data_IF_749753472824
#
_entry.id   IF_749753472824
#
_cell.length_a   1.000
_cell.length_b   1.000
_cell.length_c   1.000
_cell.angle_alpha   90.00
_cell.angle_beta   90.00
_cell.angle_gamma   90.00
#
_symmetry.space_group_name_H-M   'P 1'
#
loop_
_entity.id
_entity.type
_entity.pdbx_description
1 polymer ?
#
# COMPACT_ATOMS: atom_id res chain seq x y z
N UNK A 1 19.10 23.15 3.83
CA UNK A 1 19.38 21.66 2.56
C UNK A 1 19.72 22.72 1.84
N UNK A 2 20.46 22.36 0.92
CA UNK A 2 21.33 22.47 -0.03
C UNK A 2 21.25 22.27 -1.94
N UNK A 3 19.96 23.29 -2.21
CA UNK A 3 19.00 22.55 -3.49
C UNK A 3 20.32 22.54 -4.86
N UNK A 4 21.08 23.24 -4.79
CA UNK A 4 21.97 22.66 -5.46
C UNK A 4 22.46 21.68 -5.66
N UNK A 5 22.92 21.02 -4.32
CA UNK A 5 23.25 19.66 -4.46
C UNK A 5 22.38 18.50 -4.86
N UNK A 6 21.32 19.15 -4.19
CA UNK A 6 20.07 17.76 -4.71
C UNK A 6 19.87 17.89 -6.59
N UNK A 7 20.16 19.22 -6.89
CA UNK A 7 20.27 19.24 -8.37
C UNK A 7 21.06 18.49 -9.21
N UNK A 8 21.85 18.78 -8.31
CA UNK A 8 23.54 18.09 -9.31
C UNK A 8 23.75 16.66 -8.83
N UNK A 9 22.65 15.83 -7.61
CA UNK A 9 22.59 14.44 -7.59
C UNK A 9 21.57 13.80 -8.73
N UNK A 10 20.41 15.04 -8.93
CA UNK A 10 20.08 13.78 -9.89
C UNK A 10 20.13 14.42 -11.12
N UNK A 11 20.60 14.91 -11.77
CA UNK A 11 21.47 14.94 -12.90
C UNK A 11 22.65 13.89 -13.23
N UNK A 12 22.97 13.84 -12.17
CA UNK A 12 24.26 12.79 -12.21
C UNK A 12 23.21 11.36 -12.25
N UNK A 13 21.91 10.63 -11.36
CA UNK A 13 21.54 9.91 -12.08
C UNK A 13 21.25 9.83 -12.86
N UNK A 14 20.55 10.88 -13.72
CA UNK A 14 19.92 10.93 -15.24
C UNK A 14 21.01 10.88 -16.00
N UNK A 15 22.28 10.98 -16.00
CA UNK A 15 23.50 10.74 -16.72
C UNK A 15 24.42 9.45 -16.76
N UNK A 16 24.25 8.81 -15.18
CA UNK A 16 24.24 7.20 -15.28
C UNK A 16 23.25 6.57 -16.09
N UNK A 17 21.76 7.06 -15.96
CA UNK A 17 20.50 5.94 -16.54
C UNK A 17 21.15 6.01 -18.18
N UNK A 18 21.41 7.08 -18.73
CA UNK A 18 21.79 7.32 -20.26
C UNK A 18 23.10 6.32 -20.40
N UNK A 19 24.10 6.16 -19.60
CA UNK A 19 25.18 5.58 -20.14
C UNK A 19 24.80 4.26 -19.53
N UNK A 20 23.70 3.84 -18.69
CA UNK A 20 23.38 1.88 -18.50
C UNK A 20 22.70 2.00 -19.99
N UNK A 21 21.50 2.52 -20.18
CA UNK A 21 20.84 2.10 -21.16
C UNK A 21 21.59 2.02 -22.54
N UNK A 22 22.54 2.90 -22.33
CA UNK A 22 23.76 2.97 -24.18
C UNK A 22 24.66 1.74 -24.16
N UNK A 23 24.88 1.29 -22.57
CA UNK A 23 26.78 0.40 -22.83
C UNK A 23 25.41 -0.91 -21.72
N UNK A 24 24.75 -0.99 -21.00
CA UNK A 24 24.82 -2.56 -20.38
C UNK A 24 23.83 -3.12 -21.09
N UNK A 25 23.91 -4.49 -21.26
CA UNK A 25 23.80 -5.30 -22.13
C UNK A 25 21.97 -5.73 -21.79
N UNK A 26 22.27 -5.43 -19.92
CA UNK A 26 20.57 -6.25 -19.10
C UNK A 26 20.00 -4.59 -19.37
N UNK A 27 20.26 -3.77 -19.15
CA UNK A 27 19.36 -2.42 -19.34
C UNK A 27 18.67 -2.09 -20.39
N UNK A 28 19.70 -2.32 -21.39
CA UNK A 28 19.23 -2.24 -22.86
C UNK A 28 18.03 -3.22 -23.57
N UNK A 29 17.97 -3.95 -22.86
CA UNK A 29 16.80 -5.27 -22.55
C UNK A 29 15.21 -5.08 -22.17
N UNK A 30 15.47 -4.08 -21.47
CA UNK A 30 14.06 -3.49 -20.04
C UNK A 30 13.41 -3.27 -21.12
N UNK A 31 11.86 -3.22 -20.65
CA UNK A 31 10.85 -2.32 -21.40
C UNK A 31 9.96 -2.00 -19.87
N UNK A 32 8.95 -1.25 -20.70
CA UNK A 32 7.68 -0.90 -19.34
C UNK A 32 7.43 -1.80 -18.31
N UNK A 33 7.12 -3.11 -19.33
CA UNK A 33 6.57 -4.33 -19.02
C UNK A 33 7.47 -5.14 -17.87
N UNK A 34 8.88 -5.48 -18.57
CA UNK A 34 9.90 -6.37 -17.78
C UNK A 34 10.46 -5.55 -16.26
N UNK A 35 10.23 -4.02 -15.97
CA UNK A 35 10.46 -3.44 -15.19
C UNK A 35 9.12 -3.48 -13.92
N UNK A 36 8.16 -3.79 -14.71
CA UNK A 36 6.93 -3.33 -14.35
C UNK A 36 6.55 -4.20 -12.29
N UNK A 37 7.11 -6.02 -12.51
CA UNK A 37 7.48 -6.65 -11.26
C UNK A 37 8.28 -5.98 -10.52
N UNK A 38 9.53 -5.38 -10.93
CA UNK A 38 10.59 -5.01 -9.90
C UNK A 38 10.10 -3.39 -9.29
N UNK A 39 9.37 -3.07 -9.72
CA UNK A 39 8.88 -1.81 -9.17
C UNK A 39 8.15 -1.67 -8.47
N UNK A 40 7.41 -3.01 -7.99
CA UNK A 40 5.75 -3.33 -6.95
C UNK A 40 6.75 -4.40 -5.93
N UNK A 41 8.05 -4.78 -6.47
CA UNK A 41 8.96 -5.61 -4.97
C UNK A 41 9.86 -4.24 -4.68
N UNK A 42 10.36 -3.08 -5.20
CA UNK A 42 10.74 -2.07 -4.59
C UNK A 42 9.87 -0.93 -3.80
N UNK A 43 8.31 -1.56 -4.09
CA UNK A 43 7.21 -0.62 -3.41
C UNK A 43 6.81 -1.44 -1.87
N UNK A 44 6.88 -2.49 -2.19
CA UNK A 44 7.12 -3.37 -0.73
C UNK A 44 7.96 -3.32 -0.05
N UNK A 45 8.97 -3.15 -0.27
CA UNK A 45 10.08 -3.23 0.42
C UNK A 45 10.55 -2.14 1.22
N UNK A 46 10.10 -0.84 0.40
CA UNK A 46 9.59 0.53 1.06
C UNK A 46 8.93 0.48 2.56
N UNK A 47 7.93 -0.47 1.75
CA UNK A 47 6.62 -0.46 2.71
C UNK A 47 7.20 -1.03 4.08
N UNK A 48 8.02 -2.25 3.85
CA UNK A 48 8.42 -2.93 5.11
C UNK A 48 9.42 -2.69 5.89
N UNK A 49 10.43 -1.80 5.36
CA UNK A 49 11.26 -0.86 5.79
C UNK A 49 10.99 0.80 6.90
N UNK A 50 9.19 1.03 6.33
CA UNK A 50 8.93 2.35 7.00
C UNK A 50 8.09 1.74 8.23
N UNK A 51 7.38 0.34 8.27
CA UNK A 51 7.15 -0.38 9.17
C UNK A 51 7.99 -0.61 10.09
N UNK A 52 9.84 -1.08 9.56
CA UNK A 52 10.39 -1.82 10.55
C UNK A 52 11.34 -0.15 11.34
N UNK A 53 10.43 0.88 10.85
CA UNK A 53 11.11 2.45 11.29
C UNK A 53 12.53 2.71 10.75
N UNK A 54 13.33 1.44 9.70
CA UNK A 54 14.54 1.48 9.14
C UNK A 54 15.04 2.66 8.44
N UNK A 55 15.40 3.88 8.91
CA UNK A 55 15.44 4.84 7.55
C UNK A 55 16.72 4.73 7.17
N UNK A 56 17.59 3.82 7.15
CA UNK A 56 18.92 3.42 5.93
C UNK A 56 17.95 2.74 5.12
N UNK A 57 17.38 1.74 5.61
CA UNK A 57 16.89 0.91 4.64
C UNK A 57 15.68 1.47 3.58
N UNK A 58 14.83 2.54 4.48
CA UNK A 58 14.01 3.60 3.79
C UNK A 58 14.72 4.34 2.77
N UNK A 59 15.83 4.63 3.35
CA UNK A 59 16.81 5.65 2.09
C UNK A 59 17.00 4.85 0.42
N UNK A 60 17.65 3.62 0.77
CA UNK A 60 17.93 3.20 -0.32
C UNK A 60 16.92 2.17 -0.91
N UNK A 61 15.69 2.11 -0.71
CA UNK A 61 14.52 1.43 -1.38
C UNK A 61 13.70 2.70 -2.07
N UNK A 62 13.47 4.19 -1.42
CA UNK A 62 13.71 5.10 -2.20
C UNK A 62 14.70 5.38 -3.68
N UNK A 63 15.80 4.77 -3.16
CA UNK A 63 16.67 4.81 -4.50
C UNK A 63 16.45 3.95 -5.17
N UNK A 64 15.77 3.15 -5.73
CA UNK A 64 15.48 2.12 -6.10
C UNK A 64 14.23 2.12 -6.75
N UNK A 65 13.12 2.84 -6.53
CA UNK A 65 11.76 3.18 -6.90
C UNK A 65 11.92 4.72 -7.59
N UNK A 66 13.12 5.27 -7.33
CA UNK A 66 13.51 6.94 -8.32
C UNK A 66 14.34 6.15 -9.16
N UNK A 67 14.92 4.99 -8.98
CA UNK A 67 15.85 4.74 -10.63
C UNK A 67 15.01 4.26 -11.37
N UNK A 68 13.90 3.67 -11.18
CA UNK A 68 12.92 2.91 -12.10
C UNK A 68 11.78 4.02 -12.27
N UNK A 69 11.71 5.32 -11.77
CA UNK A 69 11.05 6.15 -12.52
C UNK A 69 11.84 7.06 -13.36
N UNK A 70 13.18 7.20 -13.08
CA UNK A 70 14.27 7.71 -14.45
C UNK A 70 14.07 6.74 -15.16
N UNK A 71 13.84 5.14 -15.42
CA UNK A 71 14.41 4.36 -16.04
C UNK A 71 12.87 4.42 -16.92
N UNK A 72 11.78 4.17 -16.20
CA UNK A 72 10.63 4.73 -17.33
C UNK A 72 10.38 5.79 -18.03
N UNK A 73 11.23 6.95 -17.56
CA UNK A 73 10.92 8.10 -18.26
C UNK A 73 12.41 8.08 -19.40
N UNK A 74 12.94 7.52 -19.28
CA UNK A 74 13.84 7.24 -19.89
C UNK A 74 13.66 6.09 -21.48
N UNK A 75 13.01 5.30 -21.29
CA UNK A 75 12.38 4.26 -21.71
C UNK A 75 11.15 5.08 -23.14
N UNK A 76 10.89 6.10 -21.85
CA UNK A 76 9.47 7.25 -22.53
C UNK A 76 10.34 7.85 -23.69
N UNK A 77 10.94 8.36 -23.53
CA UNK A 77 12.20 9.13 -24.19
C UNK A 77 12.57 8.53 -25.50
N UNK A 78 12.82 7.75 -25.53
CA UNK A 78 13.71 6.95 -26.57
C UNK A 78 12.61 6.54 -27.58
N UNK A 79 10.78 6.43 -27.52
CA UNK A 79 9.74 6.81 -28.28
C UNK A 79 9.63 8.11 -28.63
N UNK A 80 10.20 8.77 -27.83
CA UNK A 80 9.26 10.76 -27.97
C UNK A 80 8.16 10.73 -27.54
N UNK A 81 7.40 9.65 -26.61
CA UNK A 81 5.98 9.62 -25.57
C UNK A 81 5.91 10.64 -24.73
N UNK A 82 7.24 10.71 -23.30
CA UNK A 82 7.60 11.48 -22.68
C UNK A 82 8.89 11.34 -21.85
N UNK A 83 9.80 12.34 -21.24
CA UNK A 83 10.74 12.22 -20.52
C UNK A 83 10.26 12.54 -19.46
N UNK A 84 11.24 12.88 -18.14
CA UNK A 84 11.76 12.50 -16.56
C UNK A 84 11.02 14.52 -16.54
N UNK A 85 11.32 15.15 -17.57
CA UNK A 85 10.67 16.65 -17.43
C UNK A 85 9.55 16.71 -17.09
N UNK A 86 8.61 15.81 -18.41
CA UNK A 86 7.42 15.90 -18.56
C UNK A 86 6.20 15.23 -17.44
N UNK A 87 7.01 14.24 -16.24
CA UNK A 87 6.78 13.09 -15.48
C UNK A 87 7.11 14.51 -14.54
N UNK A 88 8.28 15.34 -14.17
CA UNK A 88 7.80 15.83 -13.20
C UNK A 88 6.99 17.63 -13.16
N UNK A 89 6.78 17.86 -14.20
CA UNK A 89 5.80 18.64 -14.82
C UNK A 89 4.52 18.45 -14.50
N UNK A 90 4.10 17.49 -15.19
CA UNK A 90 2.61 17.09 -14.76
C UNK A 90 2.11 17.00 -13.47
N UNK A 91 3.66 15.89 -12.43
CA UNK A 91 3.11 16.15 -11.09
C UNK A 91 3.25 17.74 -10.19
N UNK A 92 3.78 18.46 -10.88
CA UNK A 92 3.97 19.58 -10.30
C UNK A 92 2.03 20.82 -10.38
N UNK A 93 2.07 20.47 -11.88
CA UNK A 93 0.83 21.27 -12.06
C UNK A 93 -0.40 20.42 -11.63
N UNK A 94 -0.01 19.25 -11.18
CA UNK A 94 -1.14 18.41 -10.50
C UNK A 94 -1.43 19.26 -9.35
N UNK A 95 -0.40 19.41 -8.28
CA UNK A 95 -0.44 19.81 -6.87
C UNK A 95 -0.71 21.23 -6.83
N UNK A 96 0.09 21.63 -7.83
CA UNK A 96 -0.60 23.25 -7.69
C UNK A 96 -2.07 23.30 -8.24
N UNK A 97 -2.56 22.92 -9.17
CA UNK A 97 -4.09 22.72 -9.24
C UNK A 97 -5.24 22.07 -8.02
N UNK A 98 -4.62 21.40 -7.30
CA UNK A 98 -5.25 20.51 -6.12
C UNK A 98 -4.85 20.86 -4.81
N UNK A 99 -4.50 22.03 -4.87
CA UNK A 99 -3.74 22.54 -3.60
C UNK A 99 -4.25 24.41 -3.44
N UNK A 100 -5.52 24.52 -4.21
CA UNK A 100 -5.85 25.82 -4.23
C UNK A 100 -6.04 26.79 -3.27
N UNK A 101 -5.47 26.08 -1.58
CA UNK A 101 -5.67 26.79 -0.41
C UNK A 101 -4.10 27.18 -0.59
N UNK A 102 -3.21 26.98 -0.88
CA UNK A 102 -1.58 27.49 -0.94
C UNK A 102 -1.34 28.05 -2.23
N UNK A 103 -1.71 27.72 -3.40
CA UNK A 103 -1.32 28.85 -4.84
C UNK A 103 -2.42 29.57 -4.97
N UNK A 104 -3.67 29.57 -4.54
CA UNK A 104 -4.76 30.52 -4.99
C UNK A 104 -5.26 31.06 -3.87
N UNK A 105 -6.38 31.65 -4.13
CA UNK A 105 -7.26 32.36 -3.06
C UNK A 105 -8.39 31.17 -1.89
N UNK A 106 -8.75 29.73 -2.02
CA UNK A 106 -8.78 29.31 -0.75
C UNK A 106 -8.98 29.09 0.12
N UNK A 107 -9.59 29.19 0.71
CA UNK A 107 -9.39 28.98 2.28
C UNK A 107 -9.76 27.83 2.74
N UNK A 108 -9.10 27.09 3.83
CA UNK A 108 -9.23 25.99 4.36
C UNK A 108 -8.97 25.90 5.98
N UNK A 109 -9.62 25.53 6.99
CA UNK A 109 -9.31 25.34 8.17
C UNK A 109 -8.40 24.18 8.77
N UNK A 110 -9.10 23.13 8.36
CA UNK A 110 -9.06 21.73 8.55
C UNK A 110 -8.21 21.04 7.57
N UNK A 111 -7.50 19.56 8.08
CA UNK A 111 -7.63 18.58 7.00
C UNK A 111 -8.48 17.83 5.98
N UNK A 112 -9.77 18.05 6.95
CA UNK A 112 -11.19 17.43 6.29
C UNK A 112 -11.35 18.09 5.32
N UNK A 113 -11.49 19.94 5.54
CA UNK A 113 -11.98 20.40 4.17
C UNK A 113 -10.99 20.16 3.17
N UNK A 114 -9.43 20.09 3.76
CA UNK A 114 -8.52 19.99 2.14
C UNK A 114 -8.77 18.66 1.33
N UNK A 115 -9.30 17.59 2.34
CA UNK A 115 -9.66 16.27 1.63
C UNK A 115 -10.66 16.18 0.87
N UNK A 116 -11.96 17.12 1.72
CA UNK A 116 -13.12 17.32 0.97
C UNK A 116 -12.71 17.90 -0.79
N UNK A 117 -12.14 19.16 -0.43
CA UNK A 117 -11.83 20.04 -1.82
C UNK A 117 -11.11 19.50 -2.84
N UNK A 118 -10.22 18.03 -2.84
CA UNK A 118 -9.75 17.85 -3.09
C UNK A 118 -10.62 16.37 -4.11
N UNK A 119 -11.52 15.79 -3.24
CA UNK A 119 -12.01 14.91 -3.81
C UNK A 119 -13.12 15.36 -5.18
N UNK A 120 -13.52 17.05 -4.37
CA UNK A 120 -14.77 17.70 -5.59
C UNK A 120 -14.06 18.36 -6.98
N UNK A 121 -12.37 18.63 -6.56
CA UNK A 121 -11.77 18.80 -7.74
C UNK A 121 -11.59 17.52 -8.56
N UNK A 122 -11.38 16.57 -8.25
CA UNK A 122 -11.05 15.29 -8.88
C UNK A 122 -12.57 15.06 -10.01
N UNK A 123 -13.37 15.20 -9.44
CA UNK A 123 -15.18 15.11 -9.87
C UNK A 123 -14.89 16.12 -11.14
N UNK A 124 -14.57 17.47 -10.90
CA UNK A 124 -14.20 18.30 -11.96
C UNK A 124 -13.76 18.03 -12.92
N UNK A 125 -12.48 17.61 -13.32
CA UNK A 125 -11.72 16.90 -13.95
C UNK A 125 -12.67 15.62 -14.74
N UNK A 126 -13.78 15.72 -14.91
CA UNK A 126 -14.62 14.97 -15.77
C UNK A 126 -14.71 13.34 -15.46
N UNK A 127 -13.92 13.06 -14.01
CA UNK A 127 -14.62 12.05 -13.44
C UNK A 127 -16.27 11.76 -13.52
N UNK A 128 -16.37 10.16 -14.02
CA UNK A 128 -18.36 10.18 -14.64
C UNK A 128 -18.76 9.00 -12.65
N UNK A 129 -17.61 8.64 -12.18
CA UNK A 129 -17.96 8.21 -10.75
C UNK A 129 -16.92 8.44 -9.22
N UNK A 130 -17.30 9.06 -8.82
CA UNK A 130 -16.40 8.90 -7.27
C UNK A 130 -15.31 7.64 -7.03
N UNK A 131 -15.70 6.59 -7.38
CA UNK A 131 -14.76 5.15 -7.63
C UNK A 131 -13.97 5.22 -8.37
N UNK A 132 -14.02 5.67 -9.57
CA UNK A 132 -13.17 6.09 -10.63
C UNK A 132 -12.02 6.65 -10.52
N UNK A 133 -10.70 5.68 -10.63
CA UNK A 133 -9.81 6.25 -10.63
C UNK A 133 -9.08 5.41 -9.06
N UNK A 134 -10.06 4.40 -8.34
CA UNK A 134 -9.50 3.49 -7.94
C UNK A 134 -8.82 1.93 -8.65
N UNK A 135 -7.35 1.39 -8.82
CA UNK A 135 -6.94 0.67 -9.91
C UNK A 135 -7.29 -0.35 -9.35
N UNK A 136 -7.55 -0.92 -10.42
CA UNK A 136 -8.37 -2.43 -10.46
C UNK A 136 -7.41 -3.41 -9.96
N UNK A 137 -6.16 -3.12 -10.10
CA UNK A 137 -4.88 -4.59 -9.55
C UNK A 137 -4.30 -4.16 -8.65
N UNK A 138 -4.84 -3.20 -7.31
CA UNK A 138 -5.07 -3.18 -6.26
C UNK A 138 -5.25 -4.48 -5.45
N UNK A 139 -4.44 -4.58 -4.27
CA UNK A 139 -4.54 -6.16 -3.61
C UNK A 139 -6.08 -5.84 -2.67
N UNK A 140 -6.66 -6.75 -2.12
CA UNK A 140 -7.94 -6.78 -1.89
C UNK A 140 -8.34 -5.69 -0.57
N UNK A 141 -7.48 -5.48 0.05
CA UNK A 141 -7.99 -5.18 1.33
C UNK A 141 -7.50 -3.31 1.21
N UNK A 142 -6.21 -3.09 0.23
CA UNK A 142 -5.71 -1.77 -0.20
C UNK A 142 -7.16 -1.35 -0.71
N UNK A 143 -7.80 -2.29 -1.65
CA UNK A 143 -8.62 -1.67 -2.27
C UNK A 143 -10.11 -1.61 -2.00
N UNK A 144 -10.54 -2.17 -0.81
CA UNK A 144 -11.30 -2.01 0.35
C UNK A 144 -11.49 -0.83 1.04
N UNK A 145 -10.02 -0.42 1.88
CA UNK A 145 -9.71 0.68 1.95
C UNK A 145 -10.03 2.11 1.18
N UNK A 146 -8.83 1.98 0.40
CA UNK A 146 -9.69 3.04 -0.95
C UNK A 146 -10.78 3.49 -1.51
N UNK A 147 -12.07 2.42 -1.69
CA UNK A 147 -13.45 2.62 -2.09
C UNK A 147 -13.94 3.29 -0.40
N UNK A 148 -13.63 2.41 0.49
CA UNK A 148 -14.27 3.53 1.95
C UNK A 148 -14.42 5.03 2.26
N UNK A 149 -12.79 5.25 2.02
CA UNK A 149 -12.53 6.59 1.70
C UNK A 149 -13.30 7.27 0.80
N UNK A 150 -13.07 6.73 -0.65
CA UNK A 150 -13.55 7.89 -1.48
C UNK A 150 -15.06 8.10 -1.54
N UNK A 151 -16.06 7.03 -0.92
CA UNK A 151 -17.18 7.29 -0.75
C UNK A 151 -17.68 7.78 0.69
N UNK A 152 -16.91 8.25 1.67
CA UNK A 152 -16.85 8.94 3.10
C UNK A 152 -16.67 10.17 2.15
N UNK A 153 -15.66 10.72 1.16
CA UNK A 153 -15.41 11.75 0.95
C UNK A 153 -16.54 12.42 -0.09
N UNK A 154 -17.49 11.71 -0.54
CA UNK A 154 -19.11 12.67 -0.85
C UNK A 154 -20.19 11.92 -0.45
N UNK A 155 -20.02 11.78 1.35
CA UNK A 155 -20.75 11.84 2.22
C UNK A 155 -21.35 10.56 2.51
N UNK A 156 -21.02 9.53 2.05
CA UNK A 156 -21.78 7.87 1.91
C UNK A 156 -20.92 7.42 3.07
N UNK A 157 -21.28 7.50 4.49
CA UNK A 157 -20.46 7.27 5.89
C UNK A 157 -21.58 7.46 6.87
N UNK A 158 -20.86 6.44 7.72
CA UNK A 158 -21.34 6.56 8.72
C UNK A 158 -21.46 7.31 10.25
N UNK A 159 -22.31 7.74 10.98
CA UNK A 159 -22.31 8.84 11.68
C UNK A 159 -21.29 8.61 13.15
N UNK A 160 -21.49 7.54 13.32
CA UNK A 160 -20.71 6.97 14.55
C UNK A 160 -20.06 5.41 14.41
N UNK A 161 -19.13 5.66 15.77
CA UNK A 161 -18.34 4.21 14.95
C UNK A 161 -18.99 3.06 15.69
N UNK A 162 -20.01 3.01 16.76
CA UNK A 162 -20.91 1.60 17.10
C UNK A 162 -21.87 1.11 15.90
N UNK A 163 -22.25 2.31 14.60
CA UNK A 163 -23.20 2.04 13.42
C UNK A 163 -22.02 0.96 12.87
N UNK A 164 -21.16 0.89 13.02
CA UNK A 164 -20.19 0.49 12.14
C UNK A 164 -19.54 -1.03 12.66
N UNK A 165 -19.90 -1.05 13.79
CA UNK A 165 -19.58 -2.33 14.86
C UNK A 165 -20.64 -3.27 14.39
N UNK A 166 -22.15 -2.29 14.64
CA UNK A 166 -23.17 -3.25 14.42
C UNK A 166 -23.39 -4.03 12.83
N UNK A 167 -23.02 -3.29 12.46
CA UNK A 167 -22.82 -3.85 10.61
C UNK A 167 -21.65 -5.16 10.96
N UNK A 168 -21.05 -5.20 11.56
CA UNK A 168 -19.52 -6.05 11.41
C UNK A 168 -20.32 -7.55 12.17
N UNK A 169 -21.09 -6.97 12.95
CA UNK A 169 -21.96 -8.38 14.07
C UNK A 169 -22.99 -8.91 13.61
N UNK A 170 -23.49 -8.10 12.45
CA UNK A 170 -25.01 -8.24 11.19
C UNK A 170 -23.96 -9.49 10.30
N UNK A 171 -22.49 -8.92 9.78
CA UNK A 171 -22.33 -9.84 8.39
C UNK A 171 -21.60 -11.06 9.33
N UNK A 172 -21.34 -10.78 10.78
CA UNK A 172 -20.49 -12.31 11.12
C UNK A 172 -21.63 -13.01 11.11
N UNK A 173 -22.99 -12.74 11.52
CA UNK A 173 -24.10 -13.49 11.79
C UNK A 173 -24.70 -13.87 11.19
N UNK A 174 -24.75 -13.38 9.57
CA UNK A 174 -24.98 -13.87 8.33
C UNK A 174 -23.96 -14.93 7.94
N UNK A 175 -22.93 -15.02 7.95
CA UNK A 175 -21.59 -15.80 7.43
C UNK A 175 -22.03 -17.25 8.49
N UNK A 176 -22.20 -16.82 9.70
CA UNK A 176 -22.45 -18.13 10.54
C UNK A 176 -23.60 -18.84 9.76
N UNK A 177 -24.89 -18.21 9.38
CA UNK A 177 -26.38 -18.75 8.66
C UNK A 177 -25.72 -19.58 7.57
N UNK A 178 -25.05 -18.50 6.67
CA UNK A 178 -24.57 -19.69 5.41
C UNK A 178 -23.62 -20.71 5.41
N UNK A 179 -22.71 -20.75 6.43
CA UNK A 179 -22.05 -22.03 7.22
C UNK A 179 -22.78 -22.88 7.27
N UNK A 180 -23.63 -22.77 7.94
CA UNK A 180 -25.26 -23.82 8.26
C UNK A 180 -25.48 -24.04 7.44
N UNK A 181 -26.08 -23.49 6.10
CA UNK A 181 -26.82 -24.04 5.14
C UNK A 181 -26.18 -24.57 4.22
N UNK A 182 -24.50 -24.72 4.12
CA UNK A 182 -23.78 -24.96 3.62
C UNK A 182 -23.48 -25.11 1.89
N UNK A 183 -24.09 -23.68 1.62
CA UNK A 183 -23.84 -23.00 0.31
C UNK A 183 -22.79 -22.25 0.46
N UNK A 184 -21.27 -23.04 -0.27
CA UNK A 184 -20.14 -22.38 -0.78
C UNK A 184 -20.08 -21.05 -1.13
N UNK A 185 -21.10 -20.64 -2.48
CA UNK A 185 -21.22 -19.59 -3.10
C UNK A 185 -21.05 -18.38 -2.05
N UNK A 186 -22.43 -18.58 -0.98
CA UNK A 186 -22.68 -17.83 -0.28
C UNK A 186 -21.97 -17.56 0.81
N UNK A 187 -21.29 -18.50 1.41
CA UNK A 187 -20.06 -18.72 2.58
C UNK A 187 -18.96 -17.48 2.20
N UNK A 188 -18.67 -17.71 0.98
CA UNK A 188 -17.94 -16.96 0.36
C UNK A 188 -18.02 -15.36 -0.17
N UNK A 189 -19.31 -14.85 -0.42
CA UNK A 189 -19.53 -13.52 0.04
C UNK A 189 -19.70 -12.76 0.79
N UNK A 190 -20.25 -14.14 1.94
CA UNK A 190 -20.75 -13.28 3.50
C UNK A 190 -19.14 -13.18 4.23
N UNK A 191 -18.16 -13.98 3.66
CA UNK A 191 -16.33 -13.91 4.10
C UNK A 191 -15.96 -12.81 3.65
N UNK A 192 -16.77 -12.07 2.55
CA UNK A 192 -15.60 -10.81 1.95
C UNK A 192 -16.70 -9.65 2.46
N UNK A 193 -17.81 -9.66 2.80
CA UNK A 193 -18.68 -8.46 3.71
C UNK A 193 -18.04 -8.48 5.12
N UNK A 194 -18.00 -9.68 5.75
CA UNK A 194 -17.60 -9.44 7.00
C UNK A 194 -15.79 -9.07 7.04
N UNK A 195 -15.18 -9.23 5.59
CA UNK A 195 -13.79 -8.11 5.30
C UNK A 195 -13.79 -6.74 5.52
N UNK A 196 -14.80 -6.79 4.59
CA UNK A 196 -15.02 -5.49 4.46
C UNK A 196 -15.46 -4.40 5.12
N UNK A 197 -16.87 -4.86 6.36
CA UNK A 197 -17.12 -4.41 7.33
C UNK A 197 -16.30 -3.97 8.25
N UNK A 198 -15.17 -4.93 8.77
CA UNK A 198 -13.91 -5.38 9.52
C UNK A 198 -12.92 -3.70 8.83
N UNK A 199 -12.69 -4.00 7.55
CA UNK A 199 -11.91 -2.87 7.15
C UNK A 199 -12.35 -1.25 7.42
N UNK A 200 -13.53 -1.28 7.40
CA UNK A 200 -14.65 -0.25 7.25
C UNK A 200 -14.49 0.20 9.17
N UNK A 201 -14.78 -0.73 10.06
CA UNK A 201 -14.29 -0.22 11.17
C UNK A 201 -12.73 -0.17 11.64
N UNK A 202 -11.87 -0.71 11.17
CA UNK A 202 -10.46 -0.20 11.45
C UNK A 202 -10.15 1.16 10.74
N UNK A 203 -10.87 1.70 9.63
CA UNK A 203 -10.98 3.37 9.40
C UNK A 203 -11.75 4.17 10.64
N UNK A 204 -12.82 3.83 11.08
CA UNK A 204 -13.07 5.30 12.33
C UNK A 204 -12.02 4.82 13.29
N UNK A 205 -11.25 3.05 13.67
CA UNK A 205 -10.05 3.42 14.81
C UNK A 205 -9.05 4.41 14.89
N UNK A 206 -8.93 4.69 13.59
CA UNK A 206 -7.78 5.15 12.64
C UNK A 206 -6.88 4.28 12.88
N UNK A 207 -6.87 3.14 12.26
CA UNK A 207 -6.28 2.03 11.97
C UNK A 207 -5.83 1.85 10.21
N UNK A 208 -4.67 1.61 10.12
CA UNK A 208 -4.70 0.58 8.62
C UNK A 208 -4.92 -0.64 8.91
N UNK A 209 -5.78 -1.10 8.16
CA UNK A 209 -5.79 -2.70 8.14
C UNK A 209 -4.43 -3.74 7.60
N UNK A 210 -4.20 -2.93 6.24
CA UNK A 210 -3.09 -3.42 5.61
C UNK A 210 -1.43 -3.43 6.62
N UNK A 211 -1.54 -2.25 7.16
CA UNK A 211 0.03 -1.82 8.23
C UNK A 211 -0.31 -3.30 9.22
N UNK A 212 -1.13 -3.06 10.11
CA UNK A 212 -2.13 -3.94 11.20
C UNK A 212 -1.69 -5.54 10.48
N UNK A 213 -2.41 -6.06 9.77
CA UNK A 213 -2.27 -7.41 9.44
C UNK A 213 -0.69 -7.69 9.34
N UNK A 214 0.11 -6.80 8.63
CA UNK A 214 1.68 -7.19 8.49
C UNK A 214 1.86 -7.36 9.57
N UNK A 215 2.02 -6.07 11.00
CA UNK A 215 2.49 -6.50 11.25
C UNK A 215 2.23 -7.71 12.07
N UNK A 216 0.96 -8.54 12.06
CA UNK A 216 0.90 -9.53 12.89
C UNK A 216 1.15 -10.23 11.96
N UNK A 217 1.23 -10.05 10.56
CA UNK A 217 2.17 -11.51 9.77
C UNK A 217 3.71 -11.79 10.49
N UNK A 218 4.10 -10.46 10.65
CA UNK A 218 5.53 -10.34 11.00
C UNK A 218 5.91 -10.99 12.48
N UNK A 219 4.73 -10.63 13.06
CA UNK A 219 4.83 -11.09 14.62
C UNK A 219 4.88 -12.77 14.74
N UNK A 220 4.05 -13.22 13.67
CA UNK A 220 3.49 -14.96 13.80
C UNK A 220 4.95 -15.75 13.08
N UNK A 221 5.64 -14.85 11.79
CA UNK A 221 7.19 -15.28 11.27
C UNK A 221 7.62 -15.32 12.30
N UNK A 222 8.15 -14.14 13.01
CA UNK A 222 9.26 -14.40 14.26
C UNK A 222 8.75 -15.37 15.24
N UNK A 223 7.96 -15.42 15.70
CA UNK A 223 7.62 -16.73 17.04
C UNK A 223 7.43 -17.80 16.37
N UNK A 224 7.06 -18.08 14.94
CA UNK A 224 7.25 -19.28 14.55
C UNK A 224 8.79 -19.39 14.35
N UNK A 225 9.76 -19.05 13.46
CA UNK A 225 11.37 -19.26 13.65
C UNK A 225 11.78 -19.16 15.33
N UNK A 226 11.47 -18.51 16.84
CA UNK A 226 12.04 -19.28 17.61
C UNK A 226 11.59 -20.48 18.35
N UNK A 227 10.18 -21.25 17.47
CA UNK A 227 9.54 -22.28 17.63
C UNK A 227 10.49 -23.35 16.77
N UNK A 228 10.37 -23.17 15.70
CA UNK A 228 11.64 -24.06 14.55
C UNK A 228 12.80 -23.81 15.08
N UNK A 229 13.63 -22.62 16.08
CA UNK A 229 15.01 -23.00 16.80
C UNK A 229 15.28 -23.92 17.84
N UNK A 230 14.30 -23.88 18.37
CA UNK A 230 13.55 -24.72 19.93
C UNK A 230 13.68 -26.24 19.33
N UNK A 231 12.88 -26.23 18.39
CA UNK A 231 12.68 -27.72 17.64
C UNK A 231 13.66 -28.28 17.28
N UNK A 232 15.24 -27.48 16.63
CA UNK A 232 16.07 -28.08 15.96
C UNK A 232 17.35 -27.92 17.30
N UNK A 233 17.15 -26.70 18.42
CA UNK A 233 18.16 -27.36 19.77
C UNK A 233 17.54 -29.04 20.69
N UNK A 234 16.69 -29.64 20.13
CA UNK A 234 16.03 -30.54 20.92
C UNK A 234 16.07 -31.55 20.11
N UNK A 235 16.94 -31.53 19.02
CA UNK A 235 16.82 -32.35 17.93
C UNK A 235 15.83 -33.04 17.28
N UNK A 236 14.53 -32.58 17.37
CA UNK A 236 13.51 -32.84 16.76
C UNK A 236 13.33 -32.08 15.31
N UNK A 237 12.47 -32.52 14.81
CA UNK A 237 11.18 -32.08 13.98
C UNK A 237 10.13 -31.52 13.74
N UNK A 238 9.26 -30.19 13.81
CA UNK A 238 8.44 -29.73 14.11
C UNK A 238 6.96 -30.43 13.71
N UNK A 239 6.98 -31.56 12.96
CA UNK A 239 6.45 -32.90 12.83
C UNK A 239 6.42 -33.83 13.44
N UNK A 240 7.75 -34.18 14.50
CA UNK A 240 7.58 -34.89 15.36
C UNK A 240 6.84 -34.07 16.89
N UNK A 241 6.56 -33.36 16.67
CA UNK A 241 6.14 -32.83 17.44
C UNK A 241 4.91 -32.37 18.03
N UNK A 242 4.13 -33.04 19.12
CA UNK A 242 2.38 -32.01 19.03
C UNK A 242 2.30 -30.91 19.22
N UNK A 243 1.01 -30.53 19.14
CA UNK A 243 0.24 -29.09 19.41
C UNK A 243 1.02 -28.35 20.49
N UNK A 244 0.74 -29.28 21.20
CA UNK A 244 0.67 -28.68 23.33
C UNK A 244 2.54 -28.83 23.25
N UNK A 245 3.28 -29.37 22.50
CA UNK A 245 4.56 -29.11 22.68
C UNK A 245 5.06 -27.98 22.06
N UNK A 246 4.67 -27.72 21.14
CA UNK A 246 4.67 -26.08 20.29
C UNK A 246 4.35 -25.48 21.02
N UNK A 247 3.00 -25.27 21.77
CA UNK A 247 3.09 -23.93 22.05
C UNK A 247 3.25 -23.62 23.36
N UNK A 248 4.33 -24.27 23.73
CA UNK A 248 4.74 -23.87 25.13
C UNK A 248 5.95 -23.24 24.08
N UNK A 249 7.01 -23.55 23.06
CA UNK A 249 7.83 -22.45 23.09
C UNK A 249 7.28 -21.00 22.37
N UNK A 250 6.06 -21.29 21.73
CA UNK A 250 4.91 -20.23 21.08
C UNK A 250 4.42 -19.43 22.06
N UNK A 251 4.42 -20.14 23.28
CA UNK A 251 3.84 -18.94 24.41
C UNK A 251 5.23 -18.35 24.72
N UNK A 252 6.33 -19.18 25.16
CA UNK A 252 7.55 -18.09 25.06
C UNK A 252 7.86 -17.15 24.68
N UNK A 253 8.13 -17.21 23.13
CA UNK A 253 7.96 -16.50 22.10
C UNK A 253 7.19 -15.37 22.41
N UNK A 254 6.50 -15.17 22.48
CA UNK A 254 5.44 -14.06 22.57
C UNK A 254 5.91 -12.84 24.11
N UNK A 255 6.76 -13.98 24.78
CA UNK A 255 7.50 -12.68 25.95
C UNK A 255 8.42 -11.62 25.19
N UNK A 256 9.41 -12.23 24.47
CA UNK A 256 10.33 -11.78 23.03
C UNK A 256 9.60 -10.53 22.95
#
# INVERSE_FOLDING_TARGET
>A
MNRENQLKAFERLLNIMDELREQCPWDKKQTLQTLRHLTIEETYELGDAILDNDLNEVKKELGDLLLHIVFYAKIGSETNDFDIADVCNEICDKLIHRHPHIYGDVKVENEEEVKQNWEKLKLKEGKKSVLEGVPKSLPALVKASRIQDKVKGVGFDWEEPHQVWDKVQEELQELQDEVKSGNQDKIEDEFGDVLFSMINYARFLKVNPEDALERTNKKFIKRFQYLESKAGELGKSLSDMTLSEMDVFWNEAKKL
#
